data_IF_533567546898
#
_entry.id   IF_533567546898
#
_cell.length_a   1.000
_cell.length_b   1.000
_cell.length_c   1.000
_cell.angle_alpha   90.00
_cell.angle_beta   90.00
_cell.angle_gamma   90.00
#
_symmetry.space_group_name_H-M   'P 1'
#
loop_
_entity.id
_entity.type
_entity.pdbx_description
1 polymer ?
#
# COMPACT_ATOMS: atom_id res chain seq x y z
N UNK A 1 41.78 55.65 16.93
CA UNK A 1 42.83 55.55 16.26
C UNK A 1 43.45 54.27 15.67
N UNK A 2 43.09 53.13 17.08
CA UNK A 2 43.46 51.78 17.21
C UNK A 2 42.69 50.38 16.66
N UNK A 3 41.59 50.92 16.22
CA UNK A 3 40.76 49.87 15.90
C UNK A 3 40.62 49.72 14.00
N UNK A 4 40.84 50.68 13.21
CA UNK A 4 40.69 50.37 12.07
C UNK A 4 42.30 49.22 11.31
N UNK A 5 43.05 49.47 12.02
CA UNK A 5 44.13 48.16 11.37
C UNK A 5 44.45 46.86 11.98
N UNK A 6 43.34 46.70 12.80
CA UNK A 6 42.94 45.27 12.80
C UNK A 6 42.10 44.52 11.99
N UNK A 7 41.45 45.19 11.64
CA UNK A 7 39.80 44.50 10.78
C UNK A 7 41.03 44.51 9.01
N UNK A 8 41.82 45.27 8.36
CA UNK A 8 42.86 44.96 6.96
C UNK A 8 43.54 44.19 7.29
N UNK A 9 44.05 43.56 8.63
CA UNK A 9 45.12 42.41 8.12
C UNK A 9 44.16 41.08 8.66
N UNK A 10 43.04 41.43 8.97
CA UNK A 10 42.21 39.93 9.12
C UNK A 10 41.47 39.50 7.75
N UNK A 11 40.98 40.82 6.98
CA UNK A 11 40.23 40.56 5.54
C UNK A 11 41.57 40.30 4.55
N UNK A 12 43.15 40.27 4.86
CA UNK A 12 44.18 40.13 3.81
C UNK A 12 44.28 38.39 4.33
N UNK A 13 44.16 38.10 5.64
CA UNK A 13 44.28 36.78 5.86
C UNK A 13 43.34 35.87 5.50
N UNK A 14 42.37 36.05 5.70
CA UNK A 14 40.84 35.28 4.54
C UNK A 14 40.96 35.28 3.39
N UNK A 15 41.37 36.41 2.62
CA UNK A 15 41.52 35.57 1.36
C UNK A 15 42.75 35.41 0.31
N UNK A 16 43.91 35.16 0.97
CA UNK A 16 45.03 34.11 0.90
C UNK A 16 44.80 32.84 1.41
N UNK A 17 43.70 32.68 2.76
CA UNK A 17 43.36 31.20 3.19
C UNK A 17 42.39 30.93 1.79
N UNK A 18 41.51 31.83 1.49
CA UNK A 18 40.55 31.25 0.37
C UNK A 18 41.15 30.78 -0.77
N UNK A 19 42.01 31.37 -1.05
CA UNK A 19 43.29 31.20 -2.39
C UNK A 19 43.92 29.93 -2.08
N UNK A 20 44.28 29.68 -1.10
CA UNK A 20 45.01 28.29 -0.87
C UNK A 20 44.04 27.02 -0.82
N UNK A 21 42.82 27.24 0.14
CA UNK A 21 41.62 26.31 0.23
C UNK A 21 41.54 25.75 -1.11
N UNK A 22 41.18 26.58 -2.46
CA UNK A 22 40.75 26.61 -3.46
C UNK A 22 41.89 26.04 -4.50
N UNK A 23 43.01 26.48 -4.02
CA UNK A 23 44.19 25.40 -5.18
C UNK A 23 44.24 23.71 -4.35
N UNK A 24 43.90 23.49 -3.10
CA UNK A 24 44.28 22.98 -2.50
C UNK A 24 43.12 21.66 -3.04
N UNK A 25 41.60 22.23 -2.86
CA UNK A 25 40.60 21.29 -3.18
C UNK A 25 40.79 21.18 -4.50
N UNK A 26 40.75 22.02 -5.91
CA UNK A 26 41.31 22.46 -7.03
C UNK A 26 41.98 20.69 -7.24
N UNK A 27 43.41 20.59 -6.46
CA UNK A 27 44.36 19.89 -6.49
C UNK A 27 44.02 17.97 -6.05
N UNK A 28 43.02 18.12 -5.05
CA UNK A 28 42.63 16.90 -4.51
C UNK A 28 41.29 16.95 -5.68
N UNK A 29 40.81 17.45 -6.20
CA UNK A 29 39.47 16.70 -6.94
C UNK A 29 40.63 16.59 -7.93
N UNK A 30 41.61 17.01 -9.00
CA UNK A 30 42.40 16.68 -10.00
C UNK A 30 42.77 15.24 -9.77
N UNK A 31 43.22 14.97 -8.52
CA UNK A 31 44.05 13.78 -7.86
C UNK A 31 43.02 12.49 -8.01
N UNK A 32 41.88 13.31 -7.08
CA UNK A 32 40.91 11.84 -7.55
C UNK A 32 40.25 11.48 -8.13
N UNK A 33 40.42 12.79 -9.93
CA UNK A 33 40.35 12.52 -11.10
C UNK A 33 41.27 11.26 -11.79
N UNK A 34 42.57 11.31 -11.16
CA UNK A 34 43.81 10.30 -11.40
C UNK A 34 43.96 9.20 -11.27
N UNK A 35 43.11 9.15 -9.97
CA UNK A 35 43.11 8.08 -9.10
C UNK A 35 42.14 6.77 -9.21
N UNK A 36 40.65 7.67 -9.42
CA UNK A 36 39.74 6.85 -10.32
C UNK A 36 40.48 6.21 -11.32
N UNK A 37 40.59 5.70 -11.78
CA UNK A 37 40.66 4.38 -12.75
C UNK A 37 39.31 4.84 -13.51
N UNK A 38 39.19 5.79 -14.76
CA UNK A 38 38.43 5.64 -16.05
C UNK A 38 38.54 4.51 -16.33
N UNK A 39 38.02 3.44 -15.43
CA UNK A 39 37.36 1.79 -15.72
C UNK A 39 36.13 2.50 -16.58
N UNK A 40 35.90 2.92 -17.65
CA UNK A 40 34.63 2.43 -18.29
C UNK A 40 34.68 1.16 -18.61
N UNK A 41 33.80 1.21 -17.40
CA UNK A 41 32.67 -0.54 -17.35
C UNK A 41 31.78 -0.41 -18.54
N UNK A 42 32.26 -0.35 -19.65
CA UNK A 42 31.55 -0.53 -20.99
C UNK A 42 30.19 -1.17 -20.61
N UNK A 43 29.19 -0.21 -20.94
CA UNK A 43 27.76 -0.69 -20.64
C UNK A 43 27.46 -2.00 -21.19
N UNK A 44 27.13 -2.82 -19.93
CA UNK A 44 26.99 -4.76 -20.45
C UNK A 44 26.43 -4.51 -21.80
N UNK A 45 26.70 -5.27 -22.38
CA UNK A 45 25.84 -5.73 -23.82
C UNK A 45 24.65 -6.31 -23.53
N UNK A 46 23.66 -5.55 -23.47
CA UNK A 46 22.57 -6.20 -23.24
C UNK A 46 21.63 -6.90 -23.67
N UNK A 47 21.56 -8.30 -24.11
CA UNK A 47 20.64 -8.87 -25.25
C UNK A 47 19.19 -9.15 -25.08
N UNK A 48 18.05 -9.86 -25.32
CA UNK A 48 16.70 -9.82 -25.09
C UNK A 48 16.00 -11.06 -25.54
N UNK A 49 15.21 -11.68 -25.36
CA UNK A 49 14.30 -12.76 -24.81
C UNK A 49 12.77 -12.54 -24.67
N UNK A 50 11.51 -12.62 -26.00
CA UNK A 50 10.57 -12.37 -25.68
C UNK A 50 9.70 -13.90 -25.68
N UNK A 51 8.78 -13.64 -24.79
CA UNK A 51 8.06 -14.75 -24.31
C UNK A 51 7.00 -14.33 -24.06
N UNK A 52 5.55 -14.35 -24.80
CA UNK A 52 4.12 -14.33 -24.57
C UNK A 52 4.17 -12.65 -24.05
N UNK A 53 4.56 -11.88 -25.40
CA UNK A 53 4.27 -10.82 -25.02
C UNK A 53 5.41 -9.83 -24.52
N UNK A 54 6.18 -10.43 -23.49
CA UNK A 54 6.86 -10.17 -22.59
C UNK A 54 8.03 -9.90 -22.89
N UNK A 55 9.31 -8.79 -22.75
CA UNK A 55 10.60 -8.55 -23.14
C UNK A 55 11.07 -8.63 -22.02
N UNK A 56 11.91 -9.70 -21.62
CA UNK A 56 13.16 -9.73 -20.63
C UNK A 56 14.52 -9.25 -21.59
N UNK A 57 15.00 -8.13 -20.93
CA UNK A 57 16.66 -8.02 -21.17
C UNK A 57 17.21 -8.25 -20.01
N UNK A 58 18.76 -8.44 -20.56
CA UNK A 58 20.07 -9.13 -19.56
C UNK A 58 20.97 -8.88 -20.40
N UNK A 59 22.09 -8.90 -18.96
CA UNK A 59 23.44 -8.78 -19.73
C UNK A 59 23.90 -10.08 -20.45
N UNK A 60 24.83 -10.07 -21.11
CA UNK A 60 25.18 -11.17 -21.92
C UNK A 60 25.60 -12.60 -21.00
N UNK A 61 26.33 -11.90 -19.56
CA UNK A 61 27.12 -13.12 -18.50
C UNK A 61 25.73 -13.76 -18.38
N UNK A 62 24.14 -13.02 -18.09
CA UNK A 62 23.40 -13.66 -17.50
C UNK A 62 22.31 -14.52 -18.19
N UNK A 63 22.84 -15.15 -19.66
CA UNK A 63 22.37 -16.18 -20.77
C UNK A 63 21.87 -17.11 -20.04
N UNK A 64 22.48 -18.02 -18.92
CA UNK A 64 21.55 -18.90 -18.55
C UNK A 64 20.55 -18.97 -17.58
N UNK A 65 20.51 -18.01 -16.64
CA UNK A 65 19.86 -17.40 -15.78
C UNK A 65 18.71 -16.45 -16.51
N UNK A 66 19.13 -16.12 -17.47
CA UNK A 66 17.78 -15.33 -18.07
C UNK A 66 16.77 -16.46 -19.03
N UNK A 67 17.45 -17.22 -19.82
CA UNK A 67 16.63 -18.77 -20.20
C UNK A 67 16.07 -19.74 -19.14
N UNK A 68 16.56 -19.62 -17.62
CA UNK A 68 15.52 -19.93 -16.30
C UNK A 68 14.84 -19.08 -16.31
N UNK A 69 14.82 -17.83 -16.52
CA UNK A 69 13.40 -16.82 -16.09
C UNK A 69 12.78 -16.63 -17.43
N UNK A 70 13.08 -16.76 -18.41
CA UNK A 70 12.21 -17.34 -19.63
C UNK A 70 11.19 -18.26 -19.29
N UNK A 71 11.64 -18.92 -19.00
CA UNK A 71 10.83 -20.91 -18.89
C UNK A 71 9.52 -20.40 -17.58
N UNK A 72 10.12 -19.67 -16.53
CA UNK A 72 9.31 -19.17 -15.89
C UNK A 72 7.74 -17.99 -16.26
N UNK A 73 8.36 -17.45 -16.97
CA UNK A 73 7.35 -16.27 -17.81
C UNK A 73 5.57 -16.60 -17.80
N UNK A 74 5.65 -17.58 -18.71
CA UNK A 74 4.38 -17.95 -18.77
C UNK A 74 3.32 -18.66 -17.93
N UNK A 75 4.27 -19.44 -16.56
CA UNK A 75 3.66 -19.65 -15.17
C UNK A 75 3.77 -18.58 -14.29
N UNK A 76 4.33 -17.33 -14.01
CA UNK A 76 4.11 -16.64 -13.27
C UNK A 76 3.87 -14.64 -13.84
N UNK A 77 4.40 -14.41 -14.72
CA UNK A 77 4.19 -12.81 -15.15
C UNK A 77 3.71 -13.14 -15.99
N UNK A 78 2.85 -14.10 -17.06
CA UNK A 78 1.78 -13.56 -17.88
C UNK A 78 0.53 -13.75 -17.24
N UNK A 79 0.38 -14.66 -15.76
CA UNK A 79 -0.81 -14.71 -15.24
C UNK A 79 -1.18 -13.15 -14.20
N UNK A 80 -0.34 -13.24 -13.91
CA UNK A 80 0.02 -11.51 -12.84
C UNK A 80 -0.57 -10.41 -14.19
N UNK A 81 0.18 -10.44 -15.08
CA UNK A 81 -0.35 -9.20 -16.29
C UNK A 81 -1.54 -9.47 -16.63
N UNK A 82 -1.77 -10.14 -16.90
CA UNK A 82 -3.30 -10.62 -17.31
C UNK A 82 -4.29 -10.21 -16.06
N UNK A 83 -4.24 -10.63 -14.63
CA UNK A 83 -4.53 -10.15 -13.83
C UNK A 83 -4.89 -8.64 -13.36
N UNK A 84 -3.64 -7.87 -13.72
CA UNK A 84 -3.70 -6.25 -13.90
C UNK A 84 -4.48 -5.92 -15.06
N UNK A 85 -4.57 -6.73 -16.40
CA UNK A 85 -5.72 -5.77 -17.41
C UNK A 85 -7.02 -6.47 -17.48
N UNK A 86 -7.11 -7.53 -16.50
CA UNK A 86 -8.81 -7.73 -15.75
C UNK A 86 -9.30 -6.87 -15.32
N UNK A 87 -8.49 -6.27 -14.35
CA UNK A 87 -8.87 -5.01 -13.00
C UNK A 87 -9.06 -3.93 -14.41
N UNK A 88 -8.20 -3.43 -14.65
CA UNK A 88 -8.61 -2.61 -15.74
C UNK A 88 -10.06 -2.70 -16.53
N UNK A 89 -9.96 -3.29 -16.73
CA UNK A 89 -11.49 -3.94 -17.81
C UNK A 89 -12.22 -3.65 -16.83
N UNK A 90 -12.50 -4.16 -15.69
CA UNK A 90 -13.76 -3.69 -14.77
C UNK A 90 -13.83 -1.97 -14.64
N UNK A 91 -12.63 -1.73 -14.58
CA UNK A 91 -12.94 0.13 -14.24
C UNK A 91 -12.88 0.64 -15.22
N UNK A 92 -12.46 0.48 -16.39
CA UNK A 92 -12.80 1.09 -17.91
C UNK A 92 -14.39 0.91 -18.18
N UNK A 93 -14.58 -0.23 -17.86
CA UNK A 93 -15.82 -0.69 -18.44
C UNK A 93 -17.07 -0.22 -17.50
N UNK A 94 -16.66 0.51 -16.62
CA UNK A 94 -17.80 0.94 -15.28
C UNK A 94 -18.23 -0.24 -14.27
N UNK A 95 -17.64 -1.72 -14.75
CA UNK A 95 -18.40 -2.34 -14.16
C UNK A 95 -18.35 -2.72 -12.63
N UNK A 96 -16.63 -2.50 -12.09
CA UNK A 96 -16.52 -2.51 -10.64
C UNK A 96 -17.32 -1.54 -10.10
N UNK A 97 -17.21 0.08 -10.65
CA UNK A 97 -18.16 0.82 -10.50
C UNK A 97 -19.37 0.61 -10.17
N UNK A 98 -19.86 0.07 -10.87
CA UNK A 98 -21.80 -0.09 -10.94
C UNK A 98 -21.77 -1.61 -9.94
N UNK A 99 -20.89 -2.49 -9.40
CA UNK A 99 -20.92 -3.24 -8.30
C UNK A 99 -20.72 -2.64 -7.14
N UNK A 100 -19.75 -1.53 -6.72
CA UNK A 100 -19.52 -1.41 -6.23
C UNK A 100 -20.43 -0.24 -5.71
N UNK A 101 -21.29 0.47 -6.20
CA UNK A 101 -22.25 1.48 -6.36
C UNK A 101 -23.52 0.97 -5.48
N UNK A 102 -24.11 -0.91 -5.92
CA UNK A 102 -25.18 -1.53 -6.10
C UNK A 102 -25.14 -2.06 -4.40
N UNK A 103 -24.12 -2.26 -3.88
CA UNK A 103 -23.30 -2.77 -2.79
C UNK A 103 -23.37 -2.01 -1.75
N UNK A 104 -22.96 -0.70 -2.07
CA UNK A 104 -23.21 0.80 -1.18
C UNK A 104 -24.32 0.91 -1.22
N UNK A 105 -25.20 0.77 -2.04
CA UNK A 105 -26.61 1.95 -2.37
C UNK A 105 -26.20 3.20 -2.95
N UNK A 106 -25.57 3.45 -3.61
CA UNK A 106 -25.43 4.27 -4.01
C UNK A 106 -25.33 4.72 -5.59
N UNK A 107 -25.33 5.62 -6.18
CA UNK A 107 -24.73 5.32 -7.40
C UNK A 107 -23.52 6.23 -8.20
N UNK A 108 -23.02 5.46 -8.27
CA UNK A 108 -20.91 6.13 -9.08
C UNK A 108 -21.38 6.21 -10.71
N UNK A 109 -22.29 7.34 -11.09
CA UNK A 109 -22.33 7.53 -12.25
C UNK A 109 -22.12 8.96 -12.37
N UNK A 110 -21.93 10.16 -11.71
CA UNK A 110 -21.49 11.29 -11.78
C UNK A 110 -20.12 11.24 -12.20
N UNK A 111 -19.97 12.57 -12.36
CA UNK A 111 -18.29 12.97 -12.65
C UNK A 111 -17.42 12.76 -12.47
N UNK A 112 -17.24 12.99 -10.25
CA UNK A 112 -16.33 12.13 -9.75
C UNK A 112 -15.87 10.91 -9.64
N UNK A 113 -17.16 10.18 -9.20
CA UNK A 113 -16.56 8.60 -9.24
C UNK A 113 -16.08 8.10 -11.11
N UNK A 114 -16.44 8.72 -11.89
CA UNK A 114 -15.94 8.35 -13.15
C UNK A 114 -14.84 8.54 -13.39
N UNK A 115 -14.44 9.99 -13.03
CA UNK A 115 -12.97 9.99 -12.98
C UNK A 115 -11.90 9.32 -12.31
N UNK A 116 -12.38 8.92 -10.85
CA UNK A 116 -11.66 8.05 -9.88
C UNK A 116 -11.50 6.53 -10.39
N UNK A 117 -12.48 6.69 -11.07
CA UNK A 117 -12.72 4.80 -12.08
C UNK A 117 -11.60 5.21 -12.97
N UNK A 118 -11.30 5.82 -13.62
CA UNK A 118 -11.01 5.76 -14.75
C UNK A 118 -8.70 6.43 -14.10
N UNK A 119 -8.69 6.69 -13.07
CA UNK A 119 -7.83 6.89 -12.21
C UNK A 119 -7.22 5.71 -11.99
N UNK A 120 -8.24 5.03 -11.08
CA UNK A 120 -8.09 3.09 -10.75
C UNK A 120 -7.46 2.51 -12.00
N UNK A 121 -8.25 2.75 -13.37
CA UNK A 121 -8.37 2.12 -14.27
C UNK A 121 -7.07 2.23 -15.42
N UNK A 122 -6.31 3.66 -15.18
CA UNK A 122 -4.63 4.09 -14.94
C UNK A 122 -3.72 3.25 -14.35
N UNK A 123 -4.35 3.46 -12.76
CA UNK A 123 -3.32 2.86 -12.10
C UNK A 123 -2.73 1.26 -12.25
N UNK A 124 -4.16 0.69 -12.61
CA UNK A 124 -4.12 -0.86 -13.16
C UNK A 124 -3.15 -1.18 -14.17
N UNK A 125 -3.36 -0.22 -15.17
CA UNK A 125 -2.98 -0.05 -16.50
C UNK A 125 -0.98 -0.46 -16.32
N UNK A 126 -0.91 0.78 -15.59
CA UNK A 126 0.53 0.77 -15.20
C UNK A 126 0.65 0.03 -13.97
N UNK A 127 0.62 -0.52 -13.09
CA UNK A 127 0.58 -1.88 -12.64
C UNK A 127 0.74 -3.32 -13.72
N UNK A 128 0.14 -3.00 -14.76
CA UNK A 128 0.42 -3.95 -15.76
C UNK A 128 1.80 -3.73 -16.56
N UNK A 129 2.17 -2.65 -16.54
CA UNK A 129 3.01 -2.08 -17.85
C UNK A 129 4.48 -3.03 -16.73
N UNK A 130 5.02 -2.59 -15.83
CA UNK A 130 6.30 -3.10 -15.64
C UNK A 130 6.25 -4.91 -15.94
N UNK A 131 5.37 -5.79 -16.54
CA UNK A 131 5.68 -7.19 -16.49
C UNK A 131 5.27 -7.31 -18.13
N UNK A 132 5.25 -6.12 -18.80
CA UNK A 132 5.60 -5.78 -20.59
C UNK A 132 7.15 -6.08 -20.30
N UNK A 133 8.03 -5.39 -19.45
CA UNK A 133 9.36 -5.00 -19.64
C UNK A 133 10.12 -5.22 -18.62
N UNK A 134 10.64 -7.05 -18.90
CA UNK A 134 11.40 -6.93 -17.74
C UNK A 134 13.06 -7.05 -17.37
N UNK A 135 13.63 -6.46 -16.57
CA UNK A 135 14.96 -6.87 -16.86
C UNK A 135 16.00 -6.99 -15.84
N UNK A 136 16.67 -8.36 -16.44
CA UNK A 136 17.21 -9.01 -15.42
C UNK A 136 18.53 -8.14 -14.70
N UNK A 137 18.95 -8.43 -13.71
CA UNK A 137 20.17 -7.53 -12.86
C UNK A 137 20.94 -8.62 -12.14
N UNK A 138 22.34 -8.56 -12.24
CA UNK A 138 23.06 -9.39 -11.72
C UNK A 138 23.56 -9.31 -10.00
N UNK A 139 24.01 -9.79 -9.21
CA UNK A 139 24.02 -8.99 -7.77
C UNK A 139 25.21 -8.16 -7.57
N UNK A 140 26.03 -7.98 -8.40
CA UNK A 140 26.78 -7.09 -8.99
C UNK A 140 26.30 -5.65 -9.03
N UNK A 141 25.58 -5.60 -9.77
CA UNK A 141 24.80 -4.49 -10.19
C UNK A 141 23.89 -4.00 -9.32
N UNK A 142 23.26 -4.93 -8.56
CA UNK A 142 22.12 -4.22 -7.45
C UNK A 142 23.60 -3.44 -6.56
N UNK A 143 24.44 -4.51 -5.89
CA UNK A 143 25.26 -4.02 -4.96
C UNK A 143 25.93 -2.62 -5.58
N UNK A 144 26.31 -2.27 -6.90
CA UNK A 144 27.15 -1.26 -7.13
C UNK A 144 26.22 -0.37 -7.35
N UNK A 145 24.73 -0.28 -7.30
CA UNK A 145 23.52 0.55 -7.29
C UNK A 145 23.20 0.86 -5.96
N UNK A 146 23.79 0.51 -4.59
CA UNK A 146 22.99 0.55 -3.49
C UNK A 146 21.73 -0.13 -3.11
N UNK A 147 21.93 -0.98 -3.98
CA UNK A 147 20.10 -1.80 -4.15
C UNK A 147 19.11 -0.94 -5.71
N UNK A 148 18.71 -1.76 -5.96
CA UNK A 148 16.98 -1.37 -6.72
C UNK A 148 16.05 -0.35 -6.51
N UNK A 149 16.21 0.87 -6.88
CA UNK A 149 14.96 1.44 -6.80
C UNK A 149 14.28 1.49 -8.42
N UNK A 150 13.46 0.90 -8.84
CA UNK A 150 12.80 0.73 -9.74
C UNK A 150 11.57 1.83 -9.22
N UNK A 151 11.04 2.50 -10.59
CA UNK A 151 10.65 3.37 -11.14
C UNK A 151 9.28 2.09 -11.30
N UNK A 152 8.14 2.39 -10.68
CA UNK A 152 7.44 1.12 -10.47
C UNK A 152 7.55 -0.33 -10.35
N UNK A 153 6.83 -0.73 -8.89
CA UNK A 153 6.74 -1.56 -8.21
C UNK A 153 8.36 -1.92 -7.64
N UNK A 154 8.36 -1.65 -6.20
CA UNK A 154 9.38 -2.28 -5.29
C UNK A 154 9.59 -3.69 -4.63
N UNK A 155 9.95 -4.68 -4.96
CA UNK A 155 9.83 -5.78 -4.65
C UNK A 155 11.58 -5.71 -3.37
N UNK A 156 10.58 -5.63 -2.27
CA UNK A 156 12.26 -5.60 -0.90
C UNK A 156 12.11 -6.45 -0.42
N UNK A 157 13.52 -7.38 -0.88
CA UNK A 157 13.69 -8.52 0.26
C UNK A 157 14.43 -8.38 1.58
N UNK A 158 13.43 -7.75 2.41
CA UNK A 158 14.05 -7.62 3.56
C UNK A 158 14.25 -8.82 4.48
N UNK A 159 16.17 -8.68 4.57
CA UNK A 159 16.68 -9.91 5.45
C UNK A 159 16.09 -9.92 6.81
N UNK A 160 15.13 -10.31 7.56
CA UNK A 160 15.07 -10.69 8.51
C UNK A 160 13.74 -11.09 8.13
N UNK A 161 13.52 -12.67 9.07
CA UNK A 161 12.37 -13.51 9.15
C UNK A 161 11.41 -13.76 8.04
N UNK A 162 12.42 -14.60 7.18
CA UNK A 162 11.30 -15.79 5.86
C UNK A 162 9.91 -14.84 5.30
N UNK A 163 9.83 -13.16 5.35
CA UNK A 163 8.86 -12.51 4.87
C UNK A 163 9.29 -11.66 3.45
N UNK A 164 8.69 -12.04 2.52
CA UNK A 164 9.40 -11.29 1.10
C UNK A 164 7.95 -10.18 1.37
N UNK A 165 7.95 -8.87 1.61
CA UNK A 165 7.12 -7.46 1.44
C UNK A 165 7.44 -6.90 0.11
N UNK A 166 5.98 -6.92 -0.75
CA UNK A 166 5.75 -6.66 -1.69
C UNK A 166 5.60 -4.96 -1.69
N UNK A 167 6.30 -4.22 -1.73
CA UNK A 167 5.75 -2.55 -1.73
C UNK A 167 5.56 -2.22 -3.05
N UNK A 168 4.12 -1.78 -3.42
CA UNK A 168 3.60 -1.03 -4.40
C UNK A 168 3.89 0.46 -4.06
N UNK A 169 5.41 0.70 -4.42
CA UNK A 169 5.77 2.58 -3.88
C UNK A 169 5.56 2.89 -5.48
N UNK A 170 4.85 4.02 -5.59
CA UNK A 170 4.58 5.03 -6.74
C UNK A 170 5.54 6.18 -6.30
N UNK A 171 6.37 5.72 -6.81
CA UNK A 171 7.79 7.17 -6.38
C UNK A 171 7.66 8.28 -6.57
N UNK A 172 7.07 9.18 -5.89
CA UNK A 172 6.94 10.88 -5.78
C UNK A 172 8.57 11.18 -5.31
N UNK A 173 9.62 10.15 -4.63
CA UNK A 173 10.59 10.17 -4.30
C UNK A 173 11.31 11.10 -5.56
N UNK A 174 12.26 11.73 -5.50
CA UNK A 174 13.01 12.02 -6.50
C UNK A 174 13.79 11.14 -7.32
N UNK A 175 13.96 11.17 -8.78
CA UNK A 175 15.32 9.81 -8.92
C UNK A 175 16.44 10.35 -8.42
N UNK A 176 17.04 9.03 -7.93
CA UNK A 176 18.94 9.33 -7.81
C UNK A 176 19.73 10.09 -9.06
N UNK A 177 20.37 11.07 -7.94
CA UNK A 177 20.89 12.45 -9.21
C UNK A 177 21.59 11.86 -9.86
N UNK A 178 21.09 12.12 -11.39
CA UNK A 178 22.21 11.59 -12.36
C UNK A 178 20.62 10.82 -13.56
N UNK A 179 20.06 10.08 -12.49
CA UNK A 179 19.04 9.15 -13.57
C UNK A 179 17.62 9.66 -14.01
N UNK A 180 17.60 9.68 -15.51
CA UNK A 180 16.23 9.91 -15.50
C UNK A 180 15.65 9.51 -15.71
N UNK A 181 14.09 9.55 -15.07
CA UNK A 181 12.83 8.72 -15.12
C UNK A 181 12.85 8.07 -16.57
N UNK A 182 12.42 6.88 -16.08
CA UNK A 182 12.74 5.42 -17.59
C UNK A 182 11.22 6.26 -18.28
N UNK A 183 10.40 6.79 -19.00
CA UNK A 183 9.37 6.98 -19.57
C UNK A 183 8.62 5.77 -19.65
N UNK A 184 8.79 4.32 -19.31
CA UNK A 184 7.79 3.32 -18.97
C UNK A 184 8.43 2.68 -18.09
N UNK A 185 7.76 2.05 -16.37
CA UNK A 185 8.45 1.37 -15.81
C UNK A 185 8.85 -0.07 -16.03
N UNK A 186 10.19 -0.68 -15.76
CA UNK A 186 10.21 -1.90 -15.92
C UNK A 186 10.66 -3.26 -14.38
N UNK A 187 9.64 -4.17 -14.72
CA UNK A 187 10.04 -4.99 -13.45
C UNK A 187 11.54 -5.74 -13.58
N UNK A 188 12.01 -5.25 -12.50
CA UNK A 188 13.51 -5.76 -11.90
C UNK A 188 13.60 -6.83 -11.18
N UNK A 189 14.20 -7.77 -11.75
CA UNK A 189 14.66 -8.89 -10.87
C UNK A 189 16.02 -9.35 -11.22
N UNK A 190 16.14 -9.97 -9.96
CA UNK A 190 17.78 -10.34 -9.48
C UNK A 190 17.98 -12.16 -10.31
N UNK A 191 19.01 -11.86 -10.80
CA UNK A 191 19.49 -13.28 -11.22
C UNK A 191 19.19 -14.44 -9.92
N UNK A 192 19.04 -15.75 -10.11
CA UNK A 192 18.34 -16.69 -9.26
C UNK A 192 16.72 -16.48 -8.42
N UNK A 193 16.41 -15.16 -8.75
CA UNK A 193 14.99 -15.13 -8.34
C UNK A 193 13.80 -15.76 -8.48
N UNK A 194 13.45 -16.51 -7.15
CA UNK A 194 11.57 -17.43 -7.58
C UNK A 194 10.81 -16.21 -7.80
N UNK A 195 10.21 -16.31 -9.24
CA UNK A 195 8.75 -15.69 -9.69
C UNK A 195 7.39 -16.27 -9.31
N UNK A 196 7.50 -17.35 -8.76
CA UNK A 196 6.08 -17.87 -7.81
C UNK A 196 5.35 -16.30 -7.00
N UNK A 197 6.74 -15.31 -6.30
CA UNK A 197 5.87 -14.54 -5.53
C UNK A 197 4.88 -13.62 -6.26
N UNK A 198 5.54 -13.28 -7.35
CA UNK A 198 4.92 -12.37 -8.17
C UNK A 198 3.38 -12.88 -8.33
N UNK A 199 3.11 -13.87 -9.01
CA UNK A 199 1.87 -14.74 -9.31
C UNK A 199 1.06 -14.79 -8.03
N UNK A 200 1.65 -15.18 -7.21
CA UNK A 200 0.57 -15.04 -5.60
C UNK A 200 0.18 -13.48 -5.36
N UNK A 201 1.00 -12.91 -5.36
CA UNK A 201 0.22 -11.63 -5.04
C UNK A 201 -0.22 -10.76 -6.30
N UNK A 202 -0.39 -11.20 -7.44
CA UNK A 202 -0.83 -10.57 -8.38
C UNK A 202 -2.25 -11.45 -8.16
N UNK A 203 -2.68 -12.25 -7.77
CA UNK A 203 -4.08 -12.68 -7.14
C UNK A 203 -4.76 -12.06 -6.33
N UNK A 204 -4.38 -11.07 -5.34
CA UNK A 204 -4.79 -10.72 -4.56
C UNK A 204 -5.51 -8.64 -4.95
N UNK A 205 -4.71 -8.52 -6.26
CA UNK A 205 -4.51 -7.28 -7.25
C UNK A 205 -5.91 -7.04 -6.93
N UNK A 206 -7.16 -7.37 -7.33
CA UNK A 206 -8.49 -6.84 -7.52
C UNK A 206 -8.77 -6.72 -6.29
N UNK A 207 -8.99 -6.99 -4.96
CA UNK A 207 -9.72 -6.48 -3.88
C UNK A 207 -8.89 -5.98 -3.48
N UNK A 208 -7.47 -5.01 -4.13
CA UNK A 208 -6.64 -3.88 -3.24
C UNK A 208 -7.19 -2.85 -4.05
N UNK A 209 -7.22 -2.72 -5.50
CA UNK A 209 -8.03 -1.91 -5.93
C UNK A 209 -9.73 -1.94 -6.16
N UNK A 210 -10.38 -2.48 -5.99
CA UNK A 210 -11.69 -3.04 -5.46
C UNK A 210 -12.07 -1.95 -4.20
N UNK A 211 -11.41 -2.55 -3.51
CA UNK A 211 -11.52 -2.06 -1.76
C UNK A 211 -10.83 -0.33 -1.88
N UNK A 212 -9.94 0.40 -2.46
CA UNK A 212 -9.88 1.38 -2.58
C UNK A 212 -10.61 2.54 -3.47
N UNK A 213 -11.34 1.55 -3.95
CA UNK A 213 -12.83 2.51 -4.85
C UNK A 213 -14.19 2.56 -3.82
N UNK A 214 -14.31 1.23 -3.38
CA UNK A 214 -15.23 1.20 -1.63
C UNK A 214 -15.05 2.23 -0.91
N UNK A 215 -13.71 2.10 -0.58
CA UNK A 215 -13.63 3.67 0.29
C UNK A 215 -13.81 5.11 -0.07
N UNK A 216 -13.06 5.17 -1.44
CA UNK A 216 -13.15 6.89 -2.04
C UNK A 216 -15.05 6.72 -2.50
N UNK A 217 -15.28 5.38 -2.68
CA UNK A 217 -17.18 6.22 -2.13
C UNK A 217 -17.98 6.13 -1.09
N UNK A 218 -17.45 5.27 -0.36
CA UNK A 218 -17.76 5.94 1.49
C UNK A 218 -17.62 6.76 1.43
N UNK A 219 -16.45 7.77 1.59
CA UNK A 219 -16.33 9.04 1.45
C UNK A 219 -17.00 10.20 0.90
N UNK A 220 -17.35 10.10 -0.59
CA UNK A 220 -17.72 10.76 -1.23
C UNK A 220 -19.19 10.69 -1.31
N UNK A 221 -19.62 9.44 -0.62
CA UNK A 221 -21.05 9.39 -0.08
C UNK A 221 -21.59 10.62 1.08
N UNK A 222 -20.46 11.00 1.80
CA UNK A 222 -20.71 11.61 3.08
C UNK A 222 -20.98 10.64 3.78
N UNK A 223 -20.50 9.32 4.08
CA UNK A 223 -21.11 8.11 5.03
C UNK A 223 -20.58 8.80 6.16
N UNK A 224 -19.13 9.21 6.07
CA UNK A 224 -18.11 9.39 7.34
C UNK A 224 -17.97 10.90 6.25
N UNK A 225 -18.29 11.70 5.39
CA UNK A 225 -17.53 12.93 5.50
C UNK A 225 -16.35 13.82 5.28
N UNK A 226 -15.92 14.45 4.62
CA UNK A 226 -14.99 14.83 4.32
C UNK A 226 -14.25 15.56 5.51
N UNK A 227 -14.95 16.63 6.55
CA UNK A 227 -14.67 17.15 7.69
C UNK A 227 -14.66 15.94 8.48
N UNK A 228 -14.87 14.27 8.24
CA UNK A 228 -14.62 13.26 9.56
C UNK A 228 -13.74 12.20 8.79
N UNK A 229 -12.35 12.58 9.24
CA UNK A 229 -11.45 11.46 9.99
C UNK A 229 -12.68 11.51 11.28
N UNK A 230 -13.37 10.84 11.76
CA UNK A 230 -13.67 10.65 12.85
C UNK A 230 -12.59 9.53 13.20
N UNK A 231 -11.48 9.65 14.92
CA UNK A 231 -10.62 8.69 14.49
C UNK A 231 -11.21 7.75 14.65
N UNK A 232 -12.10 7.56 15.34
CA UNK A 232 -12.71 5.91 15.93
C UNK A 232 -13.53 5.01 14.73
N UNK A 233 -13.90 5.98 13.82
CA UNK A 233 -14.76 4.71 12.77
C UNK A 233 -14.30 4.12 11.72
N UNK A 234 -12.99 3.80 11.95
CA UNK A 234 -11.77 3.26 10.75
C UNK A 234 -11.86 1.80 10.38
N UNK A 235 -12.48 0.98 11.64
CA UNK A 235 -12.68 0.39 11.36
C UNK A 235 -13.85 -0.77 10.50
N UNK A 236 -15.32 0.56 10.47
CA UNK A 236 -15.95 0.27 10.08
C UNK A 236 -15.72 0.39 8.46
N UNK A 237 -15.01 2.17 7.87
CA UNK A 237 -14.85 1.66 6.76
C UNK A 237 -13.73 0.88 6.05
N UNK A 238 -12.42 0.78 6.55
CA UNK A 238 -11.78 0.01 6.46
C UNK A 238 -12.49 -1.39 6.16
N UNK A 239 -13.34 -2.12 7.20
CA UNK A 239 -13.82 -3.22 7.20
C UNK A 239 -15.00 -3.65 5.87
N UNK A 240 -15.98 -2.36 5.73
CA UNK A 240 -16.62 -2.31 5.07
C UNK A 240 -16.32 -2.33 3.42
N UNK A 241 -15.35 -0.94 2.97
CA UNK A 241 -14.47 -1.24 1.70
C UNK A 241 -13.73 -2.80 1.32
N UNK A 242 -13.22 -3.42 2.54
CA UNK A 242 -12.57 -4.72 2.43
C UNK A 242 -14.11 -5.22 2.19
N UNK A 243 -14.62 -5.85 2.49
CA UNK A 243 -15.84 -6.46 2.27
C UNK A 243 -16.54 -6.43 1.25
N UNK A 244 -17.17 -5.24 1.05
CA UNK A 244 -17.55 -4.86 -0.54
C UNK A 244 -16.04 -5.44 -1.43
N UNK A 245 -15.45 -5.34 -1.66
CA UNK A 245 -13.94 -5.31 -2.10
C UNK A 245 -14.04 -7.70 -2.79
N UNK A 246 -14.32 -7.88 -1.65
CA UNK A 246 -14.08 -9.35 -1.94
C UNK A 246 -15.50 -9.79 -2.53
N UNK A 247 -16.30 -9.67 -2.40
CA UNK A 247 -18.16 -9.35 -2.73
C UNK A 247 -17.78 -9.05 -4.19
N UNK A 248 -17.10 -7.94 -4.82
CA UNK A 248 -16.64 -7.48 -6.28
C UNK A 248 -16.41 -8.70 -7.08
N UNK A 249 -14.88 -9.27 -6.61
CA UNK A 249 -14.09 -9.66 -6.69
C UNK A 249 -14.78 -11.33 -7.30
N UNK A 250 -15.50 -11.91 -5.87
CA UNK A 250 -16.51 -12.67 -6.08
C UNK A 250 -17.63 -13.12 -7.06
N UNK A 251 -17.98 -11.46 -7.74
CA UNK A 251 -18.69 -11.58 -8.94
C UNK A 251 -18.42 -11.44 -10.12
N UNK A 252 -16.91 -11.15 -10.39
CA UNK A 252 -16.48 -10.41 -11.34
C UNK A 252 -14.84 -11.19 -11.38
N UNK A 253 -14.81 -12.15 -10.99
CA UNK A 253 -13.03 -12.65 -11.06
C UNK A 253 -13.12 -13.90 -10.01
N UNK A 254 -14.16 -14.83 -9.97
CA UNK A 254 -14.53 -15.70 -9.12
C UNK A 254 -13.47 -16.75 -8.73
N UNK A 255 -12.67 -17.07 -9.68
CA UNK A 255 -11.03 -17.68 -9.69
C UNK A 255 -10.37 -17.08 -8.53
N UNK A 256 -10.18 -15.66 -8.10
CA UNK A 256 -9.93 -15.25 -7.61
C UNK A 256 -9.96 -14.96 -6.18
N UNK A 257 -11.31 -15.46 -6.14
CA UNK A 257 -12.36 -14.90 -4.71
C UNK A 257 -11.46 -15.72 -3.48
N UNK A 258 -11.08 -16.88 -3.40
CA UNK A 258 -10.64 -17.34 -2.62
C UNK A 258 -8.93 -17.29 -2.01
N UNK A 259 -7.65 -16.74 -3.37
CA UNK A 259 -6.92 -16.20 -3.15
C UNK A 259 -7.08 -14.94 -2.60
N UNK A 260 -7.77 -14.24 -2.72
CA UNK A 260 -8.35 -12.53 -2.43
C UNK A 260 -8.70 -12.65 -1.02
N UNK A 261 -9.97 -13.67 -0.51
CA UNK A 261 -10.02 -14.05 0.80
C UNK A 261 -9.30 -14.61 1.76
N UNK A 262 -7.81 -15.30 1.84
CA UNK A 262 -7.04 -15.92 2.37
C UNK A 262 -5.96 -14.93 2.86
N UNK A 263 -6.22 -13.53 1.51
CA UNK A 263 -5.33 -12.67 1.79
C UNK A 263 -5.70 -11.28 2.60
N UNK A 264 -7.18 -11.04 2.67
CA UNK A 264 -7.30 -9.85 3.08
C UNK A 264 -8.45 -10.57 4.41
N UNK A 265 -8.48 -11.81 5.15
CA UNK A 265 -9.30 -12.18 6.71
C UNK A 265 -7.93 -12.63 7.02
N UNK A 266 -8.27 -12.75 8.31
CA UNK A 266 -7.30 -13.23 9.50
C UNK A 266 -6.99 -14.83 9.13
N UNK A 267 -5.34 -15.21 9.15
CA UNK A 267 -5.17 -16.59 9.44
C UNK A 267 -4.81 -16.83 10.63
N UNK A 268 -4.36 -17.90 11.10
CA UNK A 268 -4.06 -18.58 12.50
C UNK A 268 -3.10 -17.80 13.03
N UNK A 269 -1.71 -16.65 12.71
CA UNK A 269 -1.11 -16.15 12.62
C UNK A 269 -1.27 -15.12 13.37
N UNK A 270 -2.53 -14.10 12.93
CA UNK A 270 -3.15 -12.93 12.74
C UNK A 270 -3.99 -12.67 13.86
N UNK A 271 -4.73 -14.21 13.86
CA UNK A 271 -5.61 -14.39 14.86
C UNK A 271 -4.98 -14.62 16.58
N UNK A 272 -3.39 -15.13 16.46
CA UNK A 272 -2.77 -15.19 17.73
C UNK A 272 -2.51 -13.61 18.18
N UNK A 273 -2.51 -12.43 17.20
CA UNK A 273 -2.44 -11.01 17.42
C UNK A 273 -3.61 -10.00 18.16
N UNK A 274 -4.58 -11.52 17.90
CA UNK A 274 -6.06 -10.46 18.76
C UNK A 274 -6.03 -9.82 19.99
N UNK A 275 -5.33 -10.21 20.49
CA UNK A 275 -5.16 -9.75 22.12
C UNK A 275 -4.49 -8.17 21.96
N UNK A 276 -3.43 -7.77 20.98
CA UNK A 276 -2.64 -6.77 20.38
C UNK A 276 -3.67 -5.40 19.03
N UNK A 277 -4.78 -5.95 19.05
CA UNK A 277 -5.83 -5.20 18.04
C UNK A 277 -6.50 -4.60 19.27
N UNK A 278 -6.84 -2.91 18.67
CA UNK A 278 -8.43 -2.59 19.19
C UNK A 278 -8.85 -1.25 17.99
N UNK A 279 -9.82 -2.12 17.37
CA UNK A 279 -11.28 -1.33 16.88
C UNK A 279 -11.26 -0.63 17.26
N UNK A 280 -11.48 -0.38 18.75
CA UNK A 280 -12.84 0.82 18.77
C UNK A 280 -11.78 2.11 19.42
N UNK A 281 -10.44 2.26 19.70
CA UNK A 281 -9.76 2.89 19.69
C UNK A 281 -8.91 2.99 18.43
N UNK A 282 -8.74 2.66 16.98
CA UNK A 282 -8.01 2.49 15.56
C UNK A 282 -8.32 3.82 15.32
N UNK A 283 -6.96 4.48 15.29
CA UNK A 283 -7.06 6.01 14.54
C UNK A 283 -7.39 5.59 13.57
N UNK A 284 -7.89 6.79 12.70
CA UNK A 284 -7.66 7.28 11.58
C UNK A 284 -6.86 8.17 11.60
N UNK A 285 -5.42 7.78 10.92
CA UNK A 285 -4.24 9.12 11.13
C UNK A 285 -4.59 9.88 9.89
N UNK A 286 -4.95 11.74 10.76
CA UNK A 286 -4.92 12.13 9.43
C UNK A 286 -3.38 12.61 8.34
N UNK A 287 -3.59 12.74 7.38
CA UNK A 287 -2.02 12.65 6.19
C UNK A 287 -1.16 13.24 6.85
N UNK A 288 -1.45 14.07 8.05
CA UNK A 288 -0.23 15.04 8.65
C UNK A 288 0.20 14.68 9.82
N UNK A 289 -0.18 13.69 10.79
CA UNK A 289 0.37 13.40 11.83
C UNK A 289 1.06 11.92 12.16
N UNK A 290 2.37 12.61 13.20
CA UNK A 290 3.00 11.25 13.26
C UNK A 290 2.55 9.87 13.29
N UNK A 291 3.30 8.82 12.65
CA UNK A 291 2.99 7.29 13.28
C UNK A 291 2.20 7.55 14.42
N UNK A 292 1.01 6.27 14.45
CA UNK A 292 0.18 6.37 15.76
C UNK A 292 0.78 6.10 17.18
N UNK A 293 1.26 6.84 18.03
CA UNK A 293 2.29 6.51 18.94
C UNK A 293 1.88 5.08 19.74
N UNK A 294 0.78 4.75 19.62
CA UNK A 294 0.43 3.33 19.77
C UNK A 294 0.67 2.17 19.35
N UNK A 295 1.36 2.31 17.61
CA UNK A 295 1.36 1.22 16.86
C UNK A 295 3.14 0.66 16.92
N UNK A 296 3.12 -0.13 17.50
CA UNK A 296 4.67 -0.54 17.56
C UNK A 296 5.42 -1.78 16.05
N UNK A 297 4.57 -2.14 15.24
CA UNK A 297 5.01 -2.96 14.47
C UNK A 297 3.75 -2.85 13.77
N UNK A 298 4.55 -3.32 12.06
CA UNK A 298 3.63 -3.17 10.74
C UNK A 298 2.90 -4.53 11.09
N UNK A 299 3.00 -5.42 12.02
CA UNK A 299 2.27 -6.87 11.56
C UNK A 299 1.23 -6.57 12.41
N UNK A 300 1.12 -5.81 13.54
CA UNK A 300 -0.23 -5.16 14.36
C UNK A 300 -0.96 -4.48 12.99
N UNK A 301 -0.33 -3.23 12.67
CA UNK A 301 -1.07 -2.84 11.73
C UNK A 301 -1.60 -3.54 10.80
N UNK A 302 -1.13 -4.40 10.07
CA UNK A 302 -1.67 -5.04 8.91
C UNK A 302 -3.13 -6.05 9.72
N UNK A 303 -2.74 -6.90 11.08
CA UNK A 303 -3.66 -7.11 11.87
C UNK A 303 -5.06 -6.92 12.62
N UNK A 304 -4.74 -5.21 12.39
CA UNK A 304 -6.08 -4.01 12.45
C UNK A 304 -7.30 -4.37 11.56
N UNK A 305 -6.17 -4.34 10.14
CA UNK A 305 -7.25 -4.44 8.67
C UNK A 305 -7.73 -5.17 8.02
N UNK A 306 -6.74 -6.72 9.24
CA UNK A 306 -7.66 -8.37 8.79
C UNK A 306 -8.99 -8.72 9.50
N UNK A 307 -8.31 -7.61 10.75
CA UNK A 307 -9.60 -7.66 11.99
C UNK A 307 -10.62 -7.18 11.85
N UNK A 308 -10.73 -5.83 11.19
CA UNK A 308 -12.15 -5.10 10.64
C UNK A 308 -12.80 -6.05 9.78
N UNK A 309 -12.14 -6.27 8.63
CA UNK A 309 -12.60 -6.98 7.06
C UNK A 309 -13.59 -8.03 8.02
N UNK A 310 -12.56 -8.78 8.96
CA UNK A 310 -13.44 -9.98 9.55
C UNK A 310 -14.84 -9.53 10.55
N UNK A 311 -14.39 -8.30 11.08
CA UNK A 311 -15.66 -7.91 11.86
C UNK A 311 -16.54 -7.88 11.21
N UNK A 312 -16.93 -6.86 9.65
CA UNK A 312 -17.73 -6.69 9.42
C UNK A 312 -18.29 -7.67 8.03
N UNK A 313 -17.37 -8.72 7.98
CA UNK A 313 -17.93 -10.19 7.37
C UNK A 313 -18.78 -10.56 8.42
N UNK A 314 -18.53 -10.64 9.78
CA UNK A 314 -19.30 -11.36 10.72
C UNK A 314 -20.68 -10.64 10.51
N UNK A 315 -20.83 -9.30 10.77
CA UNK A 315 -22.00 -8.49 10.76
C UNK A 315 -22.77 -8.62 9.56
N UNK A 316 -22.41 -9.04 8.37
CA UNK A 316 -23.11 -9.22 7.19
C UNK A 316 -23.14 -10.43 6.87
N UNK A 317 -22.78 -10.94 6.93
CA UNK A 317 -22.66 -13.31 6.69
C UNK A 317 -24.34 -13.30 6.91
N UNK A 318 -24.60 -13.56 5.75
CA UNK A 318 -26.22 -14.64 5.84
C UNK A 318 -27.36 -13.32 5.94
N UNK A 319 -26.78 -11.84 5.89
CA UNK A 319 -27.81 -10.89 5.80
C UNK A 319 -28.15 -10.76 4.28
N UNK A 320 -29.56 -10.37 4.05
CA UNK A 320 -30.09 -10.47 2.84
C UNK A 320 -29.35 -9.32 2.20
N UNK A 321 -29.18 -9.36 0.52
CA UNK A 321 -28.99 -7.90 0.01
C UNK A 321 -30.33 -7.02 0.01
N UNK A 322 -29.17 -5.37 0.49
CA UNK A 322 -29.49 -4.25 0.64
C UNK A 322 -29.25 -4.15 1.61
N UNK A 323 -28.91 -5.00 3.13
CA UNK A 323 -28.61 -4.86 4.71
C UNK A 323 -27.34 -3.43 4.83
N UNK A 324 -26.47 -3.82 3.68
CA UNK A 324 -25.32 -2.77 3.92
C UNK A 324 -25.75 -1.52 3.80
N UNK A 325 -26.68 -1.39 1.94
CA UNK A 325 -27.09 -0.09 2.26
C UNK A 325 -27.59 0.83 2.72
N UNK A 326 -29.05 -0.38 3.60
CA UNK A 326 -29.83 0.24 4.74
C UNK A 326 -29.07 1.19 6.18
N UNK A 327 -28.14 0.07 6.49
CA UNK A 327 -27.12 0.50 7.58
C UNK A 327 -26.44 2.53 6.55
N UNK A 328 -25.63 2.02 6.10
CA UNK A 328 -25.24 3.31 5.38
C UNK A 328 -26.47 4.57 5.09
N UNK A 329 -27.44 3.98 5.02
CA UNK A 329 -28.36 5.16 4.60
C UNK A 329 -29.12 5.66 6.06
N UNK A 330 -28.59 5.02 6.58
CA UNK A 330 -28.97 5.54 8.11
C UNK A 330 -28.09 6.84 8.62
N UNK A 331 -26.55 6.41 8.74
CA UNK A 331 -25.27 6.45 9.18
C UNK A 331 -25.55 7.82 8.79
N UNK A 332 -26.07 8.03 7.31
CA UNK A 332 -25.60 9.16 6.04
C UNK A 332 -26.39 10.67 7.24
N UNK A 333 -27.48 10.12 7.89
CA UNK A 333 -28.60 11.25 8.90
C UNK A 333 -28.11 11.50 9.87
N UNK A 334 -26.94 10.53 10.48
CA UNK A 334 -26.20 11.22 11.32
C UNK A 334 -25.36 12.29 11.49
N UNK A 335 -24.66 13.79 12.15
CA UNK A 335 -24.45 14.57 11.95
C UNK A 335 -22.67 13.96 11.67
N UNK A 336 -22.63 13.03 13.30
CA UNK A 336 -21.12 12.13 12.98
C UNK A 336 -21.44 11.02 13.64
N UNK A 337 -21.43 9.97 12.68
CA UNK A 337 -21.31 8.80 13.16
C UNK A 337 -20.47 8.45 14.07
N UNK A 338 -20.05 8.24 15.11
CA UNK A 338 -18.94 7.25 15.86
C UNK A 338 -19.37 6.28 16.10
N UNK A 339 -18.43 5.11 16.67
CA UNK A 339 -19.03 4.03 17.07
C UNK A 339 -19.76 3.25 17.94
N UNK A 340 -20.12 4.10 18.54
CA UNK A 340 -21.93 4.22 19.67
C UNK A 340 -22.82 3.81 18.40
N UNK A 341 -22.80 5.03 17.25
CA UNK A 341 -23.42 5.38 16.43
C UNK A 341 -23.82 4.42 15.70
N UNK A 342 -22.70 3.91 15.35
CA UNK A 342 -22.00 3.05 13.84
C UNK A 342 -22.69 1.63 14.47
N UNK A 343 -22.79 1.20 15.87
CA UNK A 343 -22.86 0.08 16.53
C UNK A 343 -24.10 -0.08 16.71
N UNK A 344 -24.65 1.29 17.41
CA UNK A 344 -26.63 1.00 17.53
C UNK A 344 -27.31 0.80 16.08
N UNK A 345 -26.49 1.16 15.01
CA UNK A 345 -27.60 1.21 13.70
C UNK A 345 -27.36 -0.09 13.31
N UNK A 346 -26.22 -0.48 13.21
CA UNK A 346 -25.91 -1.60 12.90
C UNK A 346 -26.56 -2.84 13.50
N UNK A 347 -26.83 -2.64 15.29
CA UNK A 347 -27.83 -3.57 15.79
C UNK A 347 -29.44 -2.93 15.12
N UNK A 348 -29.59 -2.48 14.78
CA UNK A 348 -31.10 -1.73 14.33
C UNK A 348 -31.29 -2.32 13.21
N UNK A 349 -30.56 -2.13 12.33
CA UNK A 349 -30.55 -2.76 10.91
C UNK A 349 -30.45 -4.62 11.07
N UNK A 350 -29.85 -4.96 11.49
CA UNK A 350 -29.21 -6.40 11.21
C UNK A 350 -29.42 -7.32 12.17
N UNK A 351 -29.97 -7.01 13.53
CA UNK A 351 -29.93 -7.43 14.97
C UNK A 351 -28.87 -8.38 15.46
N UNK A 352 -27.11 -7.62 15.07
CA UNK A 352 -25.71 -8.18 15.32
C UNK A 352 -25.63 -7.19 16.24
N UNK A 353 -25.23 -8.11 17.55
CA UNK A 353 -24.40 -6.88 18.84
C UNK A 353 -23.31 -7.03 17.85
N UNK A 354 -22.69 -5.79 17.03
CA UNK A 354 -21.67 -5.00 16.76
C UNK A 354 -20.71 -4.91 17.53
N UNK A 355 -21.09 -4.21 18.76
CA UNK A 355 -20.13 -3.63 19.93
C UNK A 355 -20.03 -4.99 20.53
N UNK A 356 -20.79 -6.50 21.04
CA UNK A 356 -20.19 -7.36 21.82
C UNK A 356 -18.92 -7.72 20.50
N UNK A 357 -19.12 -7.89 19.47
CA UNK A 357 -17.85 -8.60 18.42
C UNK A 357 -16.57 -7.70 18.72
N UNK A 358 -16.81 -6.12 18.67
CA UNK A 358 -15.64 -5.55 18.43
C UNK A 358 -14.69 -5.66 20.03
N UNK A 359 -15.21 -5.91 21.05
CA UNK A 359 -15.21 -6.10 22.44
C UNK A 359 -14.23 -7.27 22.46
N UNK A 360 -14.39 -8.32 21.58
CA UNK A 360 -13.38 -9.13 21.47
C UNK A 360 -11.69 -8.89 21.31
N UNK A 361 -12.46 -7.81 20.74
CA UNK A 361 -10.53 -7.80 20.20
C UNK A 361 -9.76 -6.66 21.41
N UNK A 362 -10.77 -6.14 22.32
CA UNK A 362 -10.03 -5.21 22.89
C UNK A 362 -9.64 -5.50 24.49
N UNK A 363 -9.43 -6.55 24.46
CA UNK A 363 -9.42 -7.80 25.90
C UNK A 363 -8.42 -7.04 26.72
N UNK A 364 -6.84 -6.35 26.39
CA UNK A 364 -6.13 -6.17 27.23
C UNK A 364 -5.95 -4.58 27.93
N UNK A 365 -7.03 -3.63 27.26
CA UNK A 365 -7.58 -2.36 27.44
C UNK A 365 -8.29 -1.55 29.00
N UNK A 366 -8.42 -2.51 29.86
CA UNK A 366 -9.56 -2.09 30.76
C UNK A 366 -9.20 -0.50 31.37
N UNK A 367 -7.61 -0.55 31.47
CA UNK A 367 -7.21 0.46 32.22
C UNK A 367 -6.95 1.93 31.49
N UNK A 368 -6.90 1.77 30.02
CA UNK A 368 -6.58 2.70 29.07
C UNK A 368 -7.71 3.20 28.39
N UNK A 369 -9.29 2.80 28.11
CA UNK A 369 -10.22 2.74 28.06
C UNK A 369 -11.32 3.69 28.38
N UNK A 370 -10.86 3.65 29.98
CA UNK A 370 -11.09 5.18 30.94
C UNK A 370 -10.93 6.12 30.80
N UNK A 371 -9.34 6.48 30.03
CA UNK A 371 -8.90 7.72 30.16
C UNK A 371 -9.08 8.55 28.50
N UNK A 372 -9.66 7.80 27.79
CA UNK A 372 -9.79 8.02 26.59
C UNK A 372 -11.25 8.23 25.80
N UNK A 373 -12.35 7.49 26.84
CA UNK A 373 -13.51 8.03 26.67
C UNK A 373 -14.34 8.62 28.00
N UNK A 374 -14.24 10.04 27.91
CA UNK A 374 -14.82 10.78 28.95
C UNK A 374 -16.26 10.25 29.15
N UNK A 375 -16.43 10.07 30.10
CA UNK A 375 -18.04 9.78 30.96
C UNK A 375 -18.98 9.18 30.23
N UNK A 376 -19.31 8.14 29.29
CA UNK A 376 -19.79 7.88 28.47
C UNK A 376 -20.34 6.29 28.38
N UNK A 377 -19.15 5.42 28.90
CA UNK A 377 -19.39 3.63 29.16
C UNK A 377 -20.13 4.13 30.35
N UNK A 378 -21.32 3.65 30.67
CA UNK A 378 -21.44 2.95 32.19
C UNK A 378 -21.23 1.85 32.17
N UNK A 379 -19.89 1.47 32.66
CA UNK A 379 -19.65 -0.37 32.41
C UNK A 379 -20.94 -1.20 33.40
N UNK A 380 -21.74 -0.70 33.51
CA UNK A 380 -22.60 -1.90 34.44
C UNK A 380 -23.64 -3.01 34.33
N UNK A 381 -22.91 -3.11 32.52
CA UNK A 381 -23.86 -4.31 32.64
C UNK A 381 -22.74 -5.47 32.01
N UNK A 382 -21.99 -5.45 31.79
CA UNK A 382 -20.89 -6.31 31.55
C UNK A 382 -20.68 -7.57 32.75
N UNK A 383 -21.13 -8.86 32.05
CA UNK A 383 -21.15 -9.81 33.17
C UNK A 383 -19.89 -9.72 33.59
N UNK A 384 -19.73 -10.33 35.19
CA UNK A 384 -18.36 -10.84 35.73
C UNK A 384 -18.26 -11.76 34.58
N UNK A 385 -16.49 -11.88 34.15
CA UNK A 385 -15.92 -13.39 33.68
C UNK A 385 -15.95 -14.06 35.17
N UNK A 386 -15.99 -15.48 34.49
CA UNK A 386 -16.18 -16.53 35.46
C UNK A 386 -14.67 -16.84 36.28
#
# INVERSE_FOLDING_TARGET
MAHSREEDQDRGRHRRWRRWARLVLGALALAAALVCPAGGYAAPELRRIKVEGITLTYPVELEAEAQAVARQIPDTLVPARETCLRVRRAFVGGTAARAIGKRLGCSLSGATPRAWASALGGVADAAASPFERVRLFSESEVQAAGGLQPGGLTVTRKMGRDTLTFTLSWGTRRPLAGQRPEKRPILAIVAGTDLSPYREFAKTLPALFFHEMAEFALVAEKVTGYAFYYPSSRWFNEGVATWVALQVVEDLMPDLSEACRAALLPDEGETALRNDVNLLTWRQNSYQDSPDPWVSSPEVIRAHYLCAAETVERILRGQPPGTLPAVLGRLKKEEVPDNRTICRVVREVTGVDALAILREYSNVWPAVTRVLVPDAWDLKDAPSPP
#
